data_IF_783545182431
#
_entry.id   IF_783545182431
#
_cell.length_a   1.000
_cell.length_b   1.000
_cell.length_c   1.000
_cell.angle_alpha   90.00
_cell.angle_beta   90.00
_cell.angle_gamma   90.00
#
_symmetry.space_group_name_H-M   'P 1'
#
loop_
_entity.id
_entity.type
_entity.pdbx_description
1 polymer ?
#
# COMPACT_ATOMS: atom_id res chain seq x y z
N UNK A 1 12.28 -6.05 -5.05
CA UNK A 1 10.88 -6.20 -4.87
C UNK A 1 10.01 -6.93 -4.81
N UNK A 2 9.34 -7.68 -4.24
CA UNK A 2 8.52 -9.03 -4.18
C UNK A 2 7.19 -8.36 -4.91
N UNK A 3 6.85 -8.70 -6.18
CA UNK A 3 5.18 -8.25 -6.99
C UNK A 3 4.14 -9.05 -6.16
N UNK A 4 2.96 -8.68 -5.89
CA UNK A 4 1.74 -9.09 -5.66
C UNK A 4 0.76 -8.54 -6.56
N UNK A 5 0.34 -9.24 -8.34
CA UNK A 5 -0.64 -8.67 -8.86
C UNK A 5 -1.84 -9.45 -8.87
N UNK A 6 -3.00 -8.30 -8.48
CA UNK A 6 -4.45 -8.62 -8.33
C UNK A 6 -5.08 -8.38 -9.87
N UNK A 7 -5.38 -9.42 -10.84
CA UNK A 7 -6.09 -9.01 -12.26
C UNK A 7 -7.35 -8.71 -11.66
N UNK A 8 -7.81 -7.55 -12.63
CA UNK A 8 -9.33 -7.38 -12.53
C UNK A 8 -10.31 -7.89 -13.32
N UNK A 9 -11.18 -8.71 -13.10
CA UNK A 9 -12.32 -8.87 -14.03
C UNK A 9 -13.55 -7.97 -14.31
N UNK A 10 -13.70 -7.22 -13.18
CA UNK A 10 -14.86 -6.30 -12.92
C UNK A 10 -14.15 -4.87 -12.46
N UNK A 11 -15.30 -3.86 -12.57
CA UNK A 11 -14.98 -2.54 -12.59
C UNK A 11 -14.57 -2.28 -10.61
N UNK A 12 -13.67 -1.92 -10.56
CA UNK A 12 -12.98 -1.62 -9.41
C UNK A 12 -13.67 -0.87 -8.36
N UNK A 13 -14.32 -0.97 -7.12
CA UNK A 13 -14.69 -0.02 -5.89
C UNK A 13 -13.92 0.04 -5.01
N UNK A 14 -13.95 1.05 -3.86
CA UNK A 14 -13.14 1.22 -2.40
C UNK A 14 -13.12 0.07 -2.05
N UNK A 15 -14.52 -0.07 -1.74
CA UNK A 15 -14.67 -1.54 -0.61
C UNK A 15 -13.36 -2.78 -1.20
N UNK A 16 -13.63 -3.26 -2.91
CA UNK A 16 -12.66 -3.98 -2.72
C UNK A 16 -11.36 -3.85 -2.90
N UNK A 17 -10.99 -2.85 -3.27
CA UNK A 17 -9.94 -2.81 -2.95
C UNK A 17 -9.15 -2.44 -1.61
N UNK A 18 -10.04 -2.35 -0.43
CA UNK A 18 -9.20 -2.58 0.73
C UNK A 18 -9.73 -3.58 1.01
N UNK A 19 -10.58 -4.84 0.88
CA UNK A 19 -10.72 -6.33 0.52
C UNK A 19 -9.34 -6.42 0.09
N UNK A 20 -8.88 -6.45 -1.19
CA UNK A 20 -7.71 -7.04 -1.45
C UNK A 20 -6.15 -7.04 -0.72
N UNK A 21 -5.65 -5.29 -0.34
CA UNK A 21 -5.15 -5.12 0.58
C UNK A 21 -5.42 -5.50 1.83
N UNK A 22 -6.44 -5.72 2.63
CA UNK A 22 -6.11 -6.57 4.00
C UNK A 22 -6.28 -8.11 3.76
N UNK A 23 -6.19 -8.59 2.99
CA UNK A 23 -5.74 -10.02 2.34
C UNK A 23 -4.68 -9.93 2.46
N UNK A 24 -3.73 -9.18 1.43
CA UNK A 24 -2.23 -9.39 1.35
C UNK A 24 -1.41 -8.88 2.74
N UNK A 25 -2.23 -7.85 3.84
CA UNK A 25 -1.51 -7.85 4.81
C UNK A 25 -2.00 -8.99 5.72
N UNK A 26 -2.89 -9.46 5.75
CA UNK A 26 -3.00 -11.29 6.76
C UNK A 26 -2.20 -11.86 5.93
N UNK A 27 -2.12 -12.21 4.74
CA UNK A 27 -0.85 -13.75 4.40
C UNK A 27 0.24 -13.09 4.68
N UNK A 28 0.63 -11.67 4.35
CA UNK A 28 2.02 -11.22 5.24
C UNK A 28 2.15 -11.63 6.40
N UNK A 29 1.29 -11.56 7.56
CA UNK A 29 1.40 -11.52 8.79
C UNK A 29 1.92 -13.07 8.92
N UNK A 30 0.78 -14.09 8.32
CA UNK A 30 0.69 -15.73 8.39
C UNK A 30 1.83 -16.33 7.96
N UNK A 31 3.02 -15.27 7.13
CA UNK A 31 4.63 -15.48 6.80
C UNK A 31 5.45 -15.04 7.82
N UNK A 32 4.46 -14.75 9.13
CA UNK A 32 5.87 -14.48 10.21
C UNK A 32 6.89 -13.19 9.81
N UNK A 33 6.24 -12.49 8.52
CA UNK A 33 6.40 -11.08 8.70
C UNK A 33 5.98 -10.09 9.34
N UNK A 34 6.94 -8.97 9.52
CA UNK A 34 6.47 -7.67 10.14
C UNK A 34 6.38 -6.67 10.04
N UNK A 35 8.01 -6.27 9.14
CA UNK A 35 8.29 -5.24 8.68
C UNK A 35 8.57 -5.14 7.50
N UNK A 36 7.86 -4.26 6.73
CA UNK A 36 8.02 -4.25 4.74
C UNK A 36 8.06 -2.77 4.77
N UNK A 37 9.03 -2.70 3.92
CA UNK A 37 8.85 -1.22 2.76
C UNK A 37 7.55 -1.68 1.54
N UNK A 38 6.64 -0.58 1.26
CA UNK A 38 5.42 -0.96 0.88
C UNK A 38 5.01 -0.17 -0.03
N UNK A 39 4.62 -0.34 -1.73
CA UNK A 39 3.92 0.59 -2.54
C UNK A 39 2.97 -0.11 -3.26
N UNK A 40 1.75 0.67 -3.19
CA UNK A 40 0.14 0.28 -3.80
C UNK A 40 -0.08 0.87 -5.02
N UNK A 41 -0.21 0.26 -6.05
CA UNK A 41 -0.06 0.92 -7.95
C UNK A 41 -1.55 0.30 -8.29
N UNK A 42 -1.93 1.19 -8.93
CA UNK A 42 -3.45 0.83 -9.61
C UNK A 42 -3.18 0.87 -10.69
N UNK A 43 -3.56 0.18 -11.92
CA UNK A 43 -3.53 0.43 -13.09
C UNK A 43 -4.74 0.54 -13.89
N UNK A 44 -5.05 1.36 -14.36
CA UNK A 44 -6.32 2.12 -15.00
C UNK A 44 -6.05 1.95 -16.53
N UNK A 45 -7.13 1.30 -16.91
CA UNK A 45 -7.32 1.31 -18.74
C UNK A 45 -6.27 2.54 -19.04
N UNK A 46 -5.94 1.70 -20.54
CA UNK A 46 -4.76 2.72 -21.54
C UNK A 46 -3.41 3.42 -20.70
N UNK A 47 -3.06 2.25 -19.73
CA UNK A 47 -1.34 2.12 -18.78
C UNK A 47 -1.70 3.17 -17.91
N UNK A 48 -3.12 4.24 -17.28
CA UNK A 48 -2.86 5.21 -16.56
C UNK A 48 -2.44 4.39 -15.16
N UNK A 49 -0.86 4.82 -14.65
CA UNK A 49 -0.35 4.07 -13.59
C UNK A 49 -0.79 5.48 -11.99
N UNK A 50 -1.62 4.62 -11.33
CA UNK A 50 -1.76 5.43 -10.60
C UNK A 50 -0.83 5.12 -9.08
N UNK A 51 -0.25 5.61 -8.47
CA UNK A 51 0.16 5.12 -6.75
C UNK A 51 -0.57 5.37 -5.62
N UNK A 52 -1.29 4.52 -5.06
CA UNK A 52 -1.72 4.97 -3.94
C UNK A 52 -1.16 5.22 -2.32
N UNK A 53 -0.57 4.18 -2.81
CA UNK A 53 0.49 4.50 -1.38
C UNK A 53 1.98 3.98 -1.94
N UNK A 54 3.43 5.47 -1.70
CA UNK A 54 4.88 5.19 -2.05
C UNK A 54 5.67 4.88 -1.17
N UNK A 55 6.06 3.92 -1.43
CA UNK A 55 6.77 3.02 -1.00
C UNK A 55 6.99 3.44 0.68
N UNK A 56 6.18 3.38 1.10
CA UNK A 56 5.62 3.50 3.15
C UNK A 56 6.87 2.27 3.90
N UNK A 57 7.23 2.73 4.88
CA UNK A 57 8.01 1.89 5.38
C UNK A 57 6.83 1.40 6.49
N UNK A 58 6.08 -0.02 6.95
CA UNK A 58 5.40 -0.53 7.68
C UNK A 58 5.72 -1.40 8.93
N UNK A 59 5.47 -1.26 10.03
CA UNK A 59 5.13 -1.99 10.74
C UNK A 59 3.67 -2.68 10.98
N UNK A 60 3.72 -3.90 10.09
CA UNK A 60 2.25 -4.58 9.98
C UNK A 60 1.39 -4.67 11.20
N UNK A 61 2.29 -5.10 12.85
CA UNK A 61 1.91 -5.19 13.89
C UNK A 61 1.24 -3.76 14.57
N UNK A 62 1.76 -2.56 13.94
CA UNK A 62 1.31 -1.40 14.48
C UNK A 62 -0.29 -1.23 13.97
N UNK A 63 -0.92 -0.74 14.88
CA UNK A 63 -2.63 -0.81 14.25
C UNK A 63 -2.43 0.43 13.82
N UNK A 64 -2.05 1.41 14.28
CA UNK A 64 -2.15 2.95 14.12
C UNK A 64 -1.29 3.24 12.49
N UNK A 65 -0.39 2.70 12.34
CA UNK A 65 0.20 2.95 10.87
C UNK A 65 -0.65 2.37 9.52
N UNK A 66 -1.28 0.98 10.44
CA UNK A 66 -1.91 -0.29 9.48
C UNK A 66 -3.61 1.04 9.10
N UNK A 67 -3.69 1.61 10.06
CA UNK A 67 -4.88 2.53 9.85
C UNK A 67 -4.70 3.45 9.26
N UNK A 68 -3.56 4.24 9.19
CA UNK A 68 -2.77 5.39 8.71
C UNK A 68 -2.91 4.98 6.79
N UNK A 69 -1.86 3.90 6.71
CA UNK A 69 -1.86 3.42 5.16
C UNK A 69 -3.04 3.00 4.98
N UNK A 70 -4.17 2.31 5.32
CA UNK A 70 -5.39 2.01 4.58
C UNK A 70 -6.41 3.15 4.53
N UNK A 71 -6.24 4.71 5.20
CA UNK A 71 -6.94 5.39 4.91
C UNK A 71 -5.96 6.25 3.78
N UNK A 72 -4.92 6.09 3.59
CA UNK A 72 -4.14 6.97 2.45
C UNK A 72 -4.56 6.48 1.14
N UNK A 73 -4.34 5.48 1.15
CA UNK A 73 -4.85 4.11 -0.19
C UNK A 73 -6.43 4.11 -0.03
N UNK A 74 -7.34 4.86 0.52
CA UNK A 74 -8.81 4.64 0.19
C UNK A 74 -8.74 6.50 0.01
N UNK A 75 -7.90 7.06 0.54
CA UNK A 75 -7.89 8.53 0.21
C UNK A 75 -7.52 9.30 -1.55
N UNK A 76 -6.42 8.60 -1.79
CA UNK A 76 -5.95 8.45 -3.06
C UNK A 76 -6.53 7.87 -4.05
N UNK A 77 -7.58 6.62 -3.97
CA UNK A 77 -8.49 6.23 -4.53
C UNK A 77 -10.05 6.85 -4.86
N UNK A 78 -10.30 7.35 -4.02
CA UNK A 78 -11.39 8.41 -4.26
C UNK A 78 -10.82 9.50 -4.81
N UNK A 79 -9.54 10.19 -4.56
CA UNK A 79 -9.21 11.23 -5.82
C UNK A 79 -9.12 11.00 -7.27
N UNK A 80 -8.91 10.07 -7.27
CA UNK A 80 -8.75 9.38 -9.29
C UNK A 80 -9.93 8.71 -9.39
N UNK A 81 -11.02 8.22 -8.79
CA UNK A 81 -11.79 7.85 -8.88
C UNK A 81 -13.21 8.81 -8.87
N UNK A 82 -13.20 9.60 -8.34
CA UNK A 82 -14.14 11.04 -8.20
C UNK A 82 -15.22 9.83 -7.01
N UNK A 83 -15.03 9.18 -6.23
CA UNK A 83 -16.01 8.40 -5.52
C UNK A 83 -16.63 7.02 -6.15
N UNK A 84 -16.45 7.08 -7.73
CA UNK A 84 -17.32 6.07 -8.33
C UNK A 84 -16.17 4.70 -8.34
N UNK A 85 -17.14 3.77 -9.02
CA UNK A 85 -16.35 2.87 -9.41
C UNK A 85 -15.38 2.74 -10.75
N UNK A 86 -14.59 2.24 -10.66
CA UNK A 86 -13.79 2.68 -12.27
C UNK A 86 -12.95 1.45 -13.25
N UNK A 87 -13.01 1.27 -13.89
CA UNK A 87 -12.16 0.12 -14.81
C UNK A 87 -10.95 0.45 -14.69
N UNK A 88 -10.00 -1.13 -14.07
CA UNK A 88 -8.79 -1.02 -14.30
C UNK A 88 -8.61 -2.42 -14.07
N UNK A 89 -7.40 -2.67 -14.61
CA UNK A 89 -6.55 -3.50 -14.82
C UNK A 89 -6.35 -5.06 -13.80
N UNK A 90 -5.31 -4.12 -12.95
CA UNK A 90 -4.82 -4.47 -12.10
C UNK A 90 -4.86 -4.16 -10.86
N UNK A 91 -4.88 -4.42 -9.43
CA UNK A 91 -3.70 -3.84 -8.30
C UNK A 91 -2.57 -4.45 -8.34
N UNK A 92 -1.22 -3.62 -7.84
CA UNK A 92 -0.17 -4.29 -7.89
C UNK A 92 0.26 -4.13 -6.53
N UNK A 93 0.57 -4.88 -5.84
CA UNK A 93 1.17 -4.85 -4.42
C UNK A 93 2.63 -4.83 -4.37
N UNK A 94 3.49 -4.18 -4.45
CA UNK A 94 4.88 -4.49 -4.34
C UNK A 94 5.12 -3.97 -2.91
N UNK A 95 6.22 -4.75 -2.68
CA UNK A 95 6.66 -5.02 -1.10
C UNK A 95 8.82 -5.97 -0.93
N UNK A 96 9.17 -4.90 0.12
CA UNK A 96 10.21 -6.33 0.43
C UNK A 96 10.38 -6.01 1.92
N UNK A 97 10.54 -7.23 2.42
CA UNK A 97 10.40 -7.50 4.10
C UNK A 97 11.73 -7.03 4.28
N UNK A 98 11.93 -6.32 5.61
CA UNK A 98 13.01 -5.59 5.95
C UNK A 98 13.29 -5.88 7.43
N UNK A 99 14.16 -6.05 7.89
CA UNK A 99 14.43 -5.99 9.36
C UNK A 99 13.73 -4.95 10.55
N UNK A 100 13.81 -4.98 11.54
CA UNK A 100 13.24 -4.25 12.39
C UNK A 100 14.25 -2.64 12.51
N UNK A 101 15.67 -3.22 12.82
CA UNK A 101 16.74 -2.35 12.73
C UNK A 101 16.79 -1.48 11.53
N UNK A 102 16.57 -2.36 10.34
CA UNK A 102 16.13 -1.47 9.19
C UNK A 102 15.30 -0.13 9.04
N UNK A 103 13.85 -0.85 9.48
CA UNK A 103 12.65 0.05 9.58
C UNK A 103 12.66 1.14 10.70
N UNK A 104 13.47 0.82 11.59
CA UNK A 104 13.82 2.23 12.77
C UNK A 104 15.17 2.94 12.00
N UNK A 105 16.10 2.97 11.34
CA UNK A 105 16.91 3.32 10.90
C UNK A 105 16.34 4.62 10.01
N UNK A 106 15.20 3.94 8.86
CA UNK A 106 14.82 4.79 8.22
C UNK A 106 14.12 5.72 8.64
N UNK A 107 13.25 5.24 9.66
CA UNK A 107 12.28 6.25 10.34
C UNK A 107 13.15 7.41 11.06
N UNK A 108 14.03 6.65 11.65
CA UNK A 108 15.14 7.96 12.15
C UNK A 108 15.26 8.91 11.61
N UNK A 109 15.81 8.58 10.16
CA UNK A 109 16.24 9.51 8.97
C UNK A 109 15.23 10.46 8.53
N UNK A 110 13.87 10.00 8.83
CA UNK A 110 12.71 10.34 8.03
C UNK A 110 12.74 11.79 9.04
N UNK A 111 12.52 11.44 10.60
CA UNK A 111 12.20 12.62 11.58
C UNK A 111 13.42 13.27 11.74
N UNK A 112 14.50 13.06 11.48
CA UNK A 112 15.68 14.65 11.32
C UNK A 112 15.39 15.27 10.37
N UNK A 113 15.20 14.66 9.19
CA UNK A 113 15.00 15.38 7.69
C UNK A 113 13.93 16.74 8.42
N UNK A 114 12.47 15.81 8.32
CA UNK A 114 11.20 16.90 9.21
C UNK A 114 11.44 18.09 10.19
N UNK A 115 12.78 17.57 11.11
CA UNK A 115 13.02 18.85 12.09
C UNK A 115 14.25 20.07 11.19
N UNK A 116 14.40 19.32 10.31
CA UNK A 116 15.92 20.37 9.80
C UNK A 116 15.19 20.75 8.39
N UNK A 117 14.31 20.79 8.24
CA UNK A 117 13.68 21.66 6.86
C UNK A 117 12.35 22.78 7.38
#
# INVERSE_FOLDING_TARGET
MKKNVINLMKPLSQVNLIQNFTTFIRNFKESNNQYMLLQVTLVIQDEYIATLCDKTNVDVLNRNEMRAIRNEIRSNFRRISNNKKIKANSIIIEHVVISESSYRDINDKLALAEISG
#
